data_IF_038981578495
#
_entry.id   IF_038981578495
#
_cell.length_a   1.000
_cell.length_b   1.000
_cell.length_c   1.000
_cell.angle_alpha   90.00
_cell.angle_beta   90.00
_cell.angle_gamma   90.00
#
_symmetry.space_group_name_H-M   'P 1'
#
loop_
_entity.id
_entity.type
_entity.pdbx_description
1 polymer ?
#
# COMPACT_ATOMS: atom_id res chain seq x y z
N UNK A 1 -32.96 -62.83 2.54
CA UNK A 1 -33.19 -61.47 3.34
C UNK A 1 -31.62 -60.75 2.84
N UNK A 2 -30.98 -61.40 2.02
CA UNK A 2 -29.69 -61.20 1.72
C UNK A 2 -29.26 -59.90 0.31
N UNK A 3 -30.06 -58.75 -0.05
CA UNK A 3 -30.08 -58.08 -0.95
C UNK A 3 -30.07 -56.54 -0.74
N UNK A 4 -30.33 -55.97 0.66
CA UNK A 4 -30.18 -54.62 0.56
C UNK A 4 -29.02 -53.80 1.48
N UNK A 5 -27.84 -55.01 2.11
CA UNK A 5 -26.33 -54.31 2.25
C UNK A 5 -25.82 -54.14 1.55
N UNK A 6 -25.49 -54.96 0.65
CA UNK A 6 -24.17 -55.23 -1.09
C UNK A 6 -24.69 -53.33 -1.60
N UNK A 7 -25.84 -53.14 -2.02
CA UNK A 7 -26.04 -52.34 -2.34
C UNK A 7 -25.73 -50.44 -1.73
N UNK A 8 -26.01 -50.80 -0.69
CA UNK A 8 -26.14 -49.49 0.43
C UNK A 8 -24.45 -49.55 0.73
N UNK A 9 -23.64 -50.69 0.41
CA UNK A 9 -22.22 -50.27 0.28
C UNK A 9 -21.28 -49.82 -0.77
N UNK A 10 -22.29 -50.64 -1.96
CA UNK A 10 -22.03 -50.09 -2.60
C UNK A 10 -22.06 -48.57 -3.48
N UNK A 11 -23.58 -48.08 -3.13
CA UNK A 11 -24.27 -46.56 -3.06
C UNK A 11 -23.04 -45.86 -1.98
N UNK A 12 -22.65 -46.32 -1.08
CA UNK A 12 -21.64 -44.92 -0.18
C UNK A 12 -20.33 -45.08 -0.80
N UNK A 13 -19.99 -46.53 -1.11
CA UNK A 13 -18.64 -46.43 -1.89
C UNK A 13 -18.38 -46.00 -3.25
N UNK A 14 -19.59 -45.93 -3.82
CA UNK A 14 -19.70 -44.82 -5.64
C UNK A 14 -20.04 -43.31 -4.78
N UNK A 15 -20.78 -42.76 -4.16
CA UNK A 15 -20.40 -41.13 -3.27
C UNK A 15 -19.58 -40.78 -2.12
N UNK A 16 -18.41 -41.88 -2.24
CA UNK A 16 -17.04 -41.44 -1.68
C UNK A 16 -15.87 -41.46 -2.84
N UNK A 17 -16.87 -41.71 -4.08
CA UNK A 17 -15.66 -41.86 -5.49
C UNK A 17 -16.19 -40.60 -6.43
N UNK A 18 -17.39 -39.80 -5.94
CA UNK A 18 -17.60 -38.81 -6.68
C UNK A 18 -17.26 -37.40 -5.84
N UNK A 19 -16.63 -37.81 -4.71
CA UNK A 19 -16.24 -37.04 -3.83
C UNK A 19 -14.61 -36.18 -3.68
N UNK A 20 -13.93 -36.34 -4.70
CA UNK A 20 -13.10 -35.35 -4.29
C UNK A 20 -11.81 -34.40 -5.76
N UNK A 21 -13.04 -34.00 -6.87
CA UNK A 21 -12.33 -33.27 -7.17
C UNK A 21 -11.61 -32.05 -6.94
N UNK A 22 -11.60 -31.95 -5.68
CA UNK A 22 -10.69 -30.91 -4.98
C UNK A 22 -10.00 -31.53 -3.76
N UNK A 23 -7.91 -30.77 -3.74
CA UNK A 23 -7.11 -31.46 -2.54
C UNK A 23 -7.92 -31.29 -1.71
N UNK A 24 -7.61 -32.68 -1.43
CA UNK A 24 -8.18 -32.67 0.45
C UNK A 24 -7.06 -32.14 1.34
N UNK A 25 -7.37 -32.22 3.32
CA UNK A 25 -6.55 -31.40 3.66
C UNK A 25 -5.11 -32.49 4.01
N UNK A 26 -4.81 -33.64 3.80
CA UNK A 26 -4.10 -34.45 3.76
C UNK A 26 -2.73 -34.33 2.68
N UNK A 27 -3.83 -33.99 1.33
CA UNK A 27 -3.16 -33.77 0.06
C UNK A 27 -2.48 -31.79 0.17
N UNK A 28 -3.18 -31.64 0.72
CA UNK A 28 -2.82 -30.01 1.25
C UNK A 28 -1.65 -30.03 2.07
N UNK A 29 -1.62 -30.85 3.38
CA UNK A 29 -0.54 -30.62 3.93
C UNK A 29 0.41 -31.01 3.38
N UNK A 30 0.58 -32.27 2.30
CA UNK A 30 1.82 -32.91 1.43
C UNK A 30 2.17 -31.89 0.66
N UNK A 31 1.38 -31.14 -0.24
CA UNK A 31 1.82 -30.29 -0.88
C UNK A 31 2.59 -28.95 -0.98
N UNK A 32 1.59 -28.20 0.56
CA UNK A 32 2.03 -27.19 1.41
C UNK A 32 3.47 -26.96 1.68
N UNK A 33 4.28 -28.55 2.28
CA UNK A 33 5.43 -29.34 2.98
C UNK A 33 6.32 -29.10 1.62
N UNK A 34 5.75 -29.44 0.57
CA UNK A 34 6.91 -29.46 -0.42
C UNK A 34 6.98 -28.01 -0.72
N UNK A 35 6.31 -27.14 -1.18
CA UNK A 35 5.91 -25.63 -1.46
C UNK A 35 6.88 -25.03 -0.61
N UNK A 36 7.00 -25.11 1.24
CA UNK A 36 7.67 -24.49 1.99
C UNK A 36 9.55 -25.01 1.80
N UNK A 37 9.49 -26.05 1.34
CA UNK A 37 11.10 -26.77 1.01
C UNK A 37 11.75 -26.64 0.12
N UNK A 38 10.68 -26.48 -1.08
CA UNK A 38 10.56 -25.45 -2.16
C UNK A 38 11.13 -23.73 -2.42
N UNK A 39 10.89 -22.89 -1.63
CA UNK A 39 10.49 -21.91 -1.30
C UNK A 39 11.99 -21.47 -0.40
N UNK A 40 12.45 -22.03 0.55
CA UNK A 40 13.53 -22.24 1.18
C UNK A 40 14.73 -22.36 0.18
N UNK A 41 14.64 -23.73 -0.39
CA UNK A 41 15.81 -23.57 -1.01
C UNK A 41 15.79 -23.30 -2.12
N UNK A 42 14.76 -22.85 -2.76
CA UNK A 42 14.50 -21.26 -3.67
C UNK A 42 15.90 -19.36 -3.14
N UNK A 43 15.22 -19.67 -2.09
CA UNK A 43 15.63 -18.22 -1.22
C UNK A 43 17.15 -18.31 -1.09
N UNK A 44 17.63 -19.77 -0.66
CA UNK A 44 18.85 -20.24 -0.29
C UNK A 44 19.74 -19.79 -1.60
N UNK A 45 19.55 -20.73 -2.56
CA UNK A 45 20.28 -20.93 -3.69
C UNK A 45 19.90 -19.82 -4.71
N UNK A 46 19.00 -18.75 -4.20
CA UNK A 46 18.77 -17.62 -5.43
C UNK A 46 20.14 -17.13 -6.21
N UNK A 47 21.37 -17.15 -5.91
CA UNK A 47 22.22 -16.25 -6.26
C UNK A 47 22.95 -17.65 -7.63
N UNK A 48 22.07 -18.39 -7.57
CA UNK A 48 22.82 -19.10 -8.79
C UNK A 48 21.84 -19.38 -9.84
N UNK A 49 20.57 -18.68 -9.58
CA UNK A 49 19.59 -18.37 -10.60
C UNK A 49 20.02 -17.00 -11.30
N UNK A 50 20.08 -16.93 -12.56
CA UNK A 50 20.40 -15.63 -13.45
C UNK A 50 19.26 -14.38 -13.03
N UNK A 51 19.82 -13.27 -11.99
CA UNK A 51 18.77 -12.49 -12.15
C UNK A 51 17.90 -11.97 -12.93
N UNK A 52 18.26 -11.70 -14.46
CA UNK A 52 17.61 -11.24 -15.21
C UNK A 52 17.22 -12.46 -16.74
N UNK A 53 15.81 -12.19 -16.92
CA UNK A 53 15.52 -13.38 -17.77
C UNK A 53 16.07 -13.21 -19.59
N UNK A 54 16.28 -14.31 -19.94
CA UNK A 54 16.90 -13.69 -21.53
C UNK A 54 15.63 -14.18 -22.56
N UNK A 55 14.06 -14.26 -22.13
CA UNK A 55 13.10 -14.51 -23.21
C UNK A 55 12.91 -13.51 -23.60
N UNK A 56 11.81 -13.62 -25.04
CA UNK A 56 11.36 -12.30 -25.71
C UNK A 56 10.10 -12.40 -25.42
N UNK A 57 9.45 -11.21 -25.86
CA UNK A 57 8.04 -11.24 -25.33
C UNK A 57 6.97 -12.21 -26.23
N UNK A 58 5.88 -12.76 -25.43
CA UNK A 58 5.79 -13.81 -26.01
C UNK A 58 5.89 -15.21 -25.94
N UNK A 59 7.13 -15.68 -25.43
CA UNK A 59 7.31 -16.81 -25.34
C UNK A 59 6.62 -18.12 -24.22
N UNK A 60 6.40 -17.11 -23.74
CA UNK A 60 5.35 -18.43 -22.67
C UNK A 60 4.05 -18.78 -23.49
N UNK A 61 3.08 -18.06 -24.28
CA UNK A 61 2.01 -18.84 -25.37
C UNK A 61 2.67 -20.06 -25.83
N UNK A 62 3.77 -20.20 -26.15
CA UNK A 62 4.06 -21.44 -27.19
C UNK A 62 4.41 -22.73 -26.17
N UNK A 63 4.70 -22.11 -24.58
CA UNK A 63 5.02 -23.37 -23.63
C UNK A 63 3.86 -23.51 -23.32
N UNK A 64 2.34 -22.76 -23.22
CA UNK A 64 1.18 -23.89 -22.38
C UNK A 64 0.11 -24.11 -23.65
N UNK A 65 -0.99 -24.65 -23.09
CA UNK A 65 -1.83 -24.82 -24.06
C UNK A 65 -2.22 -23.74 -24.48
N UNK A 66 -3.22 -23.78 -25.60
CA UNK A 66 -4.15 -22.74 -25.89
C UNK A 66 -5.70 -22.75 -25.17
N UNK A 67 -6.30 -23.64 -24.94
CA UNK A 67 -7.18 -23.71 -23.86
C UNK A 67 -6.82 -24.09 -22.39
N UNK A 68 -7.93 -24.19 -21.83
CA UNK A 68 -7.79 -24.30 -20.15
C UNK A 68 -7.95 -25.76 -19.92
N UNK A 69 -7.07 -26.99 -19.49
CA UNK A 69 -8.28 -28.12 -19.48
C UNK A 69 -9.36 -28.72 -19.06
N UNK A 70 -10.19 -29.31 -19.63
CA UNK A 70 -11.47 -29.84 -18.06
C UNK A 70 -11.44 -30.59 -17.57
N UNK A 71 -10.22 -31.34 -17.01
CA UNK A 71 -10.00 -31.95 -16.41
C UNK A 71 -8.92 -31.85 -15.53
N UNK A 72 -8.78 -31.85 -14.20
CA UNK A 72 -7.75 -31.41 -13.08
C UNK A 72 -6.25 -32.36 -13.17
N UNK A 73 -5.18 -31.43 -13.20
CA UNK A 73 -4.08 -31.85 -13.42
C UNK A 73 -3.65 -32.10 -11.86
N UNK A 74 -2.41 -33.00 -11.88
CA UNK A 74 -1.71 -33.18 -10.25
C UNK A 74 -1.27 -31.82 -9.91
N UNK A 75 -0.97 -31.88 -8.80
CA UNK A 75 0.06 -30.82 -8.15
C UNK A 75 1.22 -30.78 -8.38
N UNK A 76 2.11 -32.33 -8.59
CA UNK A 76 3.32 -32.18 -9.20
C UNK A 76 3.39 -32.07 -10.79
N UNK A 77 2.56 -32.04 -11.54
CA UNK A 77 2.61 -31.55 -13.21
C UNK A 77 2.59 -30.12 -13.34
N UNK A 78 1.96 -29.65 -12.19
CA UNK A 78 2.22 -28.05 -12.36
C UNK A 78 3.26 -27.51 -11.82
N UNK A 79 3.56 -28.23 -10.63
CA UNK A 79 5.31 -27.54 -10.06
C UNK A 79 6.16 -28.28 -11.16
N UNK A 80 6.35 -29.00 -11.86
CA UNK A 80 7.32 -29.03 -12.65
C UNK A 80 7.12 -28.00 -14.17
N UNK A 81 5.66 -27.71 -14.62
CA UNK A 81 5.56 -26.37 -15.08
C UNK A 81 6.27 -24.93 -14.46
N UNK A 82 6.11 -25.19 -13.41
CA UNK A 82 6.43 -24.11 -12.63
C UNK A 82 8.04 -23.91 -12.87
N UNK A 83 8.68 -24.33 -12.68
CA UNK A 83 10.10 -24.55 -12.93
C UNK A 83 10.79 -24.62 -14.42
N UNK A 84 10.05 -25.44 -15.58
CA UNK A 84 10.69 -25.40 -16.64
C UNK A 84 10.24 -24.21 -17.71
N UNK A 85 8.89 -23.58 -16.92
CA UNK A 85 8.32 -22.78 -18.05
C UNK A 85 8.44 -21.44 -17.36
N UNK A 86 8.06 -21.25 -16.12
CA UNK A 86 7.70 -19.63 -15.50
C UNK A 86 9.38 -19.51 -14.78
N UNK A 87 9.31 -20.03 -14.21
CA UNK A 87 10.90 -19.92 -13.82
C UNK A 87 12.33 -18.92 -14.60
N UNK A 88 12.33 -19.56 -15.90
CA UNK A 88 13.28 -19.02 -16.69
C UNK A 88 12.92 -17.48 -17.11
N UNK A 89 11.31 -17.28 -17.07
CA UNK A 89 11.23 -15.78 -16.97
C UNK A 89 11.08 -14.99 -16.10
N UNK A 90 11.13 -15.61 -14.64
CA UNK A 90 11.33 -14.73 -14.12
C UNK A 90 12.67 -13.96 -13.66
N UNK A 91 12.07 -12.50 -12.75
CA UNK A 91 13.33 -11.33 -12.89
C UNK A 91 13.21 -12.02 -11.35
N UNK A 92 14.14 -12.24 -11.04
CA UNK A 92 14.85 -12.72 -9.31
C UNK A 92 15.25 -11.21 -8.52
N UNK A 93 13.82 -10.43 -8.33
CA UNK A 93 14.19 -9.42 -7.51
C UNK A 93 14.86 -9.76 -6.28
N UNK A 94 14.94 -10.68 -5.53
CA UNK A 94 15.76 -11.21 -4.58
C UNK A 94 16.84 -11.08 -4.38
N UNK A 95 17.82 -11.53 -5.72
CA UNK A 95 19.00 -12.11 -5.93
C UNK A 95 19.67 -10.70 -5.28
N UNK A 96 20.66 -11.11 -4.93
CA UNK A 96 21.91 -10.17 -3.96
C UNK A 96 22.13 -9.39 -5.31
N UNK A 97 22.53 -9.84 -6.38
CA UNK A 97 23.05 -9.34 -7.58
C UNK A 97 21.87 -8.26 -8.06
N UNK A 98 20.77 -8.29 -8.04
CA UNK A 98 19.55 -7.26 -8.50
C UNK A 98 19.64 -5.72 -7.94
N UNK A 99 19.73 -5.05 -8.69
CA UNK A 99 20.48 -3.61 -7.99
C UNK A 99 19.66 -2.36 -8.81
N UNK A 100 18.41 -2.72 -9.88
CA UNK A 100 17.34 -2.32 -9.98
C UNK A 100 15.81 -1.83 -9.18
N UNK A 101 16.08 -0.68 -9.47
CA UNK A 101 14.50 0.17 -8.50
C UNK A 101 14.55 0.23 -7.65
N UNK A 102 14.07 -0.20 -6.40
CA UNK A 102 13.78 -0.51 -5.40
C UNK A 102 13.61 -2.05 -5.02
N UNK A 103 14.38 -2.69 -3.75
CA UNK A 103 14.14 -4.16 -3.31
C UNK A 103 12.95 -4.14 -2.91
N UNK A 104 12.18 -5.30 -2.89
CA UNK A 104 11.38 -5.60 -2.30
C UNK A 104 11.64 -6.29 -1.03
N UNK A 105 10.77 -5.95 0.16
CA UNK A 105 11.37 -6.40 1.21
C UNK A 105 10.28 -7.61 1.62
N UNK A 106 11.52 -8.75 1.92
CA UNK A 106 10.79 -10.02 2.47
C UNK A 106 11.53 -10.73 3.33
N UNK A 107 10.73 -11.53 4.15
CA UNK A 107 10.90 -12.29 5.29
C UNK A 107 10.09 -13.44 5.45
N UNK A 108 10.98 -14.69 5.94
CA UNK A 108 10.00 -15.90 6.25
C UNK A 108 9.27 -15.41 7.21
N UNK A 109 8.95 -14.65 8.21
CA UNK A 109 7.76 -14.77 8.82
C UNK A 109 6.64 -14.03 8.24
N UNK A 110 7.11 -13.39 7.03
CA UNK A 110 6.26 -12.30 6.25
C UNK A 110 5.79 -13.24 5.40
N UNK A 111 6.40 -14.25 4.93
CA UNK A 111 5.75 -15.29 3.95
C UNK A 111 4.73 -16.30 4.94
N UNK A 112 5.04 -16.84 6.07
CA UNK A 112 4.53 -17.73 6.87
C UNK A 112 3.14 -16.97 7.25
N UNK A 113 3.38 -15.75 7.75
CA UNK A 113 1.90 -14.87 7.68
C UNK A 113 0.75 -14.75 6.85
N UNK A 114 1.31 -14.77 5.30
CA UNK A 114 0.54 -14.61 3.68
C UNK A 114 0.24 -16.31 3.97
N UNK A 115 0.90 -17.10 4.41
CA UNK A 115 0.00 -18.44 4.23
C UNK A 115 -1.05 -18.45 5.53
N UNK A 116 -0.50 -18.17 6.70
CA UNK A 116 -1.97 -18.19 7.63
C UNK A 116 -3.09 -17.11 7.14
N UNK A 117 -2.70 -15.43 6.63
CA UNK A 117 -3.64 -14.97 5.85
C UNK A 117 -4.75 -15.61 4.98
N UNK A 118 -4.38 -16.13 4.23
CA UNK A 118 -4.65 -16.78 3.31
C UNK A 118 -5.73 -18.46 3.64
N UNK A 119 -5.26 -19.18 4.24
CA UNK A 119 -6.03 -20.01 5.33
C UNK A 119 -6.85 -19.44 6.32
N UNK A 120 -7.31 -18.26 6.70
CA UNK A 120 -8.35 -17.40 7.88
C UNK A 120 -9.45 -16.30 6.26
N UNK A 121 -8.59 -16.33 5.26
CA UNK A 121 -9.78 -15.55 4.26
C UNK A 121 -10.33 -14.27 4.58
N UNK A 122 -10.06 -13.92 5.18
CA UNK A 122 -10.87 -12.67 6.49
C UNK A 122 -10.85 -11.25 4.96
N UNK A 123 -12.27 -11.37 5.40
CA UNK A 123 -12.90 -10.10 4.83
C UNK A 123 -12.96 -9.28 5.11
N UNK A 124 -12.23 -8.49 5.75
CA UNK A 124 -12.41 -6.86 6.94
C UNK A 124 -12.71 -5.96 6.66
N UNK A 125 -14.29 -5.84 5.70
CA UNK A 125 -14.47 -4.26 5.29
C UNK A 125 -15.45 -3.86 6.63
N UNK A 126 -16.14 -4.64 7.60
CA UNK A 126 -16.23 -4.28 8.69
C UNK A 126 -16.54 -4.49 9.93
N UNK A 127 -16.12 -3.31 11.25
CA UNK A 127 -15.97 -3.98 12.67
C UNK A 127 -16.89 -4.81 13.25
N UNK A 128 -17.97 -4.33 13.24
CA UNK A 128 -19.62 -4.13 13.49
C UNK A 128 -19.71 -5.58 14.93
N UNK A 129 -19.67 -5.21 16.27
CA UNK A 129 -20.22 -5.37 17.08
C UNK A 129 -21.55 -6.58 17.26
N UNK A 130 -21.79 -7.87 17.85
CA UNK A 130 -22.77 -8.29 17.85
C UNK A 130 -23.60 -7.11 18.74
N UNK A 131 -24.79 -6.32 18.76
CA UNK A 131 -25.50 -6.01 19.72
C UNK A 131 -26.70 -6.76 19.80
N UNK A 132 -26.99 -7.02 20.94
CA UNK A 132 -28.48 -7.83 20.88
C UNK A 132 -29.30 -6.95 21.31
N UNK A 133 -29.86 -7.36 19.39
CA UNK A 133 -31.03 -5.83 19.45
C UNK A 133 -32.01 -6.56 20.39
N UNK A 134 -32.59 -6.77 21.51
CA UNK A 134 -33.42 -7.10 22.22
C UNK A 134 -35.00 -6.13 21.72
N UNK A 135 -35.09 -6.00 20.87
CA UNK A 135 -36.27 -5.25 20.13
C UNK A 135 -36.59 -5.64 18.73
N UNK A 136 -37.09 -7.28 18.75
CA UNK A 136 -38.28 -7.47 17.24
C UNK A 136 -38.14 -7.07 15.70
N UNK A 137 -37.87 -8.11 15.01
CA UNK A 137 -38.05 -8.48 13.45
C UNK A 137 -37.62 -7.17 12.43
N UNK A 138 -36.88 -7.68 11.69
CA UNK A 138 -36.40 -7.40 10.26
C UNK A 138 -35.18 -7.46 9.98
N UNK A 139 -34.28 -8.45 9.55
CA UNK A 139 -33.24 -8.59 8.26
C UNK A 139 -32.49 -7.55 7.88
N UNK A 140 -31.88 -6.90 9.25
CA UNK A 140 -30.49 -6.46 9.12
C UNK A 140 -29.45 -7.65 8.91
N UNK A 141 -29.22 -7.90 7.89
CA UNK A 141 -27.60 -8.54 7.60
C UNK A 141 -27.09 -7.61 8.50
N UNK A 142 -26.56 -7.83 9.88
CA UNK A 142 -24.98 -6.93 10.69
C UNK A 142 -24.00 -8.01 10.05
N UNK A 143 -23.43 -7.40 8.89
CA UNK A 143 -21.86 -7.86 8.49
C UNK A 143 -20.74 -8.13 9.47
N UNK A 144 -20.53 -9.25 10.01
CA UNK A 144 -19.48 -9.82 10.48
C UNK A 144 -18.50 -10.19 10.04
N UNK A 145 -17.75 -9.08 9.31
CA UNK A 145 -16.58 -9.27 8.50
C UNK A 145 -15.39 -9.73 9.20
N UNK A 146 -14.84 -9.17 10.03
CA UNK A 146 -13.57 -9.83 11.25
C UNK A 146 -13.29 -8.56 12.25
N UNK A 147 -13.45 -8.07 13.71
CA UNK A 147 -13.37 -7.31 14.95
C UNK A 147 -11.37 -7.82 14.62
N UNK A 148 -10.27 -8.92 15.00
CA UNK A 148 -9.55 -9.10 14.56
C UNK A 148 -8.94 -8.26 14.20
N UNK A 149 -9.08 -8.33 12.51
CA UNK A 149 -8.47 -7.74 11.53
C UNK A 149 -8.11 -6.51 11.65
N UNK A 150 -9.44 -5.93 11.76
CA UNK A 150 -9.21 -4.17 11.88
C UNK A 150 -8.41 -3.47 13.43
N UNK A 151 -8.41 -4.58 14.59
CA UNK A 151 -8.22 -4.40 15.88
C UNK A 151 -6.63 -4.47 15.74
N UNK A 152 -6.28 -5.62 15.20
CA UNK A 152 -4.66 -5.79 15.13
C UNK A 152 -4.00 -4.52 14.06
N UNK A 153 -4.78 -4.07 13.00
CA UNK A 153 -4.31 -3.30 11.86
C UNK A 153 -4.31 -2.15 12.77
N UNK A 154 -4.90 -1.40 13.88
CA UNK A 154 -4.54 -0.25 13.85
C UNK A 154 -3.79 -0.09 15.25
N UNK A 155 -3.41 -1.65 15.90
CA UNK A 155 -2.42 -1.55 16.76
C UNK A 155 -0.70 -2.06 16.36
N UNK A 156 -1.02 -2.45 15.14
CA UNK A 156 0.70 -2.53 14.36
C UNK A 156 0.66 -0.88 13.74
N UNK A 157 0.03 -0.60 13.06
CA UNK A 157 -0.14 0.99 12.99
C UNK A 157 0.17 1.78 13.98
N UNK A 158 0.20 1.61 15.24
CA UNK A 158 0.35 2.68 16.34
C UNK A 158 1.68 2.25 16.27
N UNK A 159 2.52 1.19 16.56
CA UNK A 159 3.59 0.77 17.12
C UNK A 159 4.87 1.34 15.93
N UNK A 160 3.98 1.06 14.67
CA UNK A 160 5.12 1.72 13.46
C UNK A 160 5.14 3.22 13.71
N UNK A 161 4.10 3.81 13.74
CA UNK A 161 3.76 5.17 14.16
C UNK A 161 5.01 5.62 15.29
N UNK A 162 4.98 4.75 16.31
CA UNK A 162 5.95 4.94 17.29
C UNK A 162 7.29 4.78 17.14
N UNK A 163 7.28 3.71 16.41
CA UNK A 163 9.07 3.48 15.81
C UNK A 163 9.36 4.12 14.91
N UNK A 164 8.43 5.27 14.11
CA UNK A 164 9.14 6.02 13.28
C UNK A 164 9.14 8.02 13.90
N UNK A 165 9.17 7.51 14.84
CA UNK A 165 8.54 8.67 16.10
C UNK A 165 7.67 9.94 15.35
N UNK A 166 6.34 9.23 15.00
CA UNK A 166 5.39 10.23 14.42
C UNK A 166 4.96 11.39 15.44
N UNK A 167 4.42 12.15 15.48
CA UNK A 167 3.67 12.88 16.44
C UNK A 167 2.12 12.02 16.46
N UNK A 168 2.09 12.60 18.45
CA UNK A 168 0.89 11.60 18.26
C UNK A 168 -0.46 12.04 18.03
N UNK A 169 -0.80 13.19 17.09
CA UNK A 169 -1.96 13.57 16.32
C UNK A 169 -2.48 12.40 15.12
N UNK A 170 -0.98 11.89 14.88
CA UNK A 170 -0.87 10.70 13.73
C UNK A 170 -1.21 9.26 14.27
N UNK A 171 -1.54 9.29 15.59
CA UNK A 171 -1.43 7.53 16.42
C UNK A 171 -3.08 7.23 16.35
N UNK A 172 -3.47 6.32 16.31
CA UNK A 172 -4.88 5.96 16.67
C UNK A 172 -4.58 6.24 18.58
N UNK A 173 -4.13 5.74 19.00
CA UNK A 173 -4.20 6.04 20.61
C UNK A 173 -4.07 6.79 21.63
N UNK A 174 -3.83 8.18 20.69
CA UNK A 174 -3.65 9.30 21.06
C UNK A 174 -5.06 10.07 21.13
N UNK A 175 -6.27 9.48 20.91
CA UNK A 175 -7.78 9.81 20.86
C UNK A 175 -7.79 11.28 20.46
N UNK A 176 -7.03 11.53 19.77
CA UNK A 176 -7.11 13.00 19.02
C UNK A 176 -7.58 13.09 17.31
N UNK A 177 -8.12 11.91 17.01
CA UNK A 177 -8.71 12.10 15.72
C UNK A 177 -8.17 11.35 14.68
N UNK A 178 -6.38 11.00 14.96
CA UNK A 178 -5.46 10.32 14.00
C UNK A 178 -5.42 9.38 14.37
N UNK A 179 -4.86 8.34 13.18
CA UNK A 179 -4.79 6.75 12.32
C UNK A 179 -4.07 6.52 11.07
N UNK A 180 -4.20 5.02 10.79
CA UNK A 180 -3.32 5.02 9.86
C UNK A 180 -4.26 3.71 9.28
N UNK A 181 -3.81 3.41 8.39
CA UNK A 181 -4.37 2.19 7.27
C UNK A 181 -3.50 1.67 6.43
N UNK A 182 -3.20 0.47 5.99
CA UNK A 182 -2.34 -0.59 5.50
C UNK A 182 -3.24 -0.57 4.07
N UNK A 183 -2.73 -0.28 3.13
CA UNK A 183 -2.67 -0.06 1.42
C UNK A 183 -2.26 -0.55 0.43
N UNK A 184 -2.68 -1.51 -0.64
CA UNK A 184 -1.53 -2.24 -1.50
C UNK A 184 -1.02 -2.02 -1.96
N UNK A 185 -0.98 -0.30 -2.64
CA UNK A 185 0.51 0.88 -2.95
C UNK A 185 0.23 2.42 -2.45
N UNK A 186 1.57 2.40 -2.42
CA UNK A 186 1.84 3.82 -2.28
C UNK A 186 0.94 5.42 -3.24
N UNK A 187 0.51 4.47 -4.36
CA UNK A 187 -0.42 5.11 -5.46
C UNK A 187 -1.65 5.44 -5.10
N UNK A 188 -2.00 4.14 -4.67
CA UNK A 188 -3.64 4.15 -3.25
C UNK A 188 -3.87 5.00 -3.32
N UNK A 189 -2.60 5.78 -1.71
CA UNK A 189 -2.82 5.97 -0.82
C UNK A 189 -2.71 7.55 -1.08
N UNK A 190 -1.45 7.71 -2.31
CA UNK A 190 -1.83 9.12 -2.42
C UNK A 190 -3.15 9.56 -2.85
N UNK A 191 -3.75 8.62 -3.83
CA UNK A 191 -5.21 9.38 -4.40
C UNK A 191 -6.10 9.19 -3.17
N UNK A 192 -6.15 8.42 -2.43
CA UNK A 192 -6.93 8.56 -0.90
C UNK A 192 -7.13 9.88 -0.66
N UNK A 193 -5.61 10.18 0.01
CA UNK A 193 -5.12 11.33 0.25
C UNK A 193 -5.49 12.59 -0.31
N UNK A 194 -5.54 12.50 -1.60
CA UNK A 194 -5.95 13.73 -2.85
C UNK A 194 -7.45 13.97 -2.84
N UNK A 195 -8.05 13.28 -2.77
CA UNK A 195 -9.51 12.91 -2.96
C UNK A 195 -10.24 13.29 -1.58
N UNK A 196 -9.97 13.09 -0.84
CA UNK A 196 -9.82 13.49 0.86
C UNK A 196 -9.63 14.95 1.22
N UNK A 197 -8.90 15.58 0.49
CA UNK A 197 -8.16 16.79 0.07
C UNK A 197 -9.02 17.48 -0.47
N UNK A 198 -9.43 17.05 -2.02
CA UNK A 198 -10.64 17.89 -2.86
C UNK A 198 -11.43 17.63 -2.29
N UNK A 199 -12.33 16.87 -1.49
CA UNK A 199 -13.76 16.67 -1.00
C UNK A 199 -13.87 17.49 0.34
N UNK A 200 -12.81 17.55 1.07
CA UNK A 200 -12.63 18.96 1.77
C UNK A 200 -12.67 20.38 1.11
N UNK A 201 -11.77 20.55 0.52
CA UNK A 201 -11.84 21.97 0.21
C UNK A 201 -12.76 22.13 -0.76
N UNK A 202 -13.78 21.47 -1.77
CA UNK A 202 -14.77 21.28 -2.23
C UNK A 202 -15.85 22.00 -1.31
N UNK A 203 -15.91 21.12 -0.22
CA UNK A 203 -17.11 21.43 0.61
C UNK A 203 -16.99 22.52 1.31
N UNK A 204 -15.91 22.91 1.77
CA UNK A 204 -15.42 24.69 2.32
C UNK A 204 -15.97 25.65 1.37
N UNK A 205 -15.54 25.51 0.03
CA UNK A 205 -15.84 26.50 -0.77
C UNK A 205 -17.39 26.56 -1.20
N UNK A 206 -18.00 25.02 -1.04
CA UNK A 206 -19.37 25.44 -1.07
C UNK A 206 -20.06 25.74 0.06
N UNK A 207 -19.40 25.71 1.10
CA UNK A 207 -20.07 26.36 1.90
C UNK A 207 -20.02 28.18 2.74
N UNK A 208 -18.56 28.46 1.78
CA UNK A 208 -18.76 30.20 1.29
C UNK A 208 -19.52 30.51 0.26
N UNK A 209 -19.59 29.37 -1.07
CA UNK A 209 -20.21 30.25 -2.10
C UNK A 209 -21.28 29.04 -2.54
N UNK A 210 -22.36 29.04 -2.55
CA UNK A 210 -23.63 28.56 -2.42
C UNK A 210 -23.87 28.50 -3.72
N UNK A 211 -23.37 29.26 -4.09
CA UNK A 211 -23.47 29.62 -6.03
C UNK A 211 -22.85 28.58 -6.81
N UNK A 212 -21.99 28.58 -6.09
CA UNK A 212 -20.88 27.53 -7.02
C UNK A 212 -21.06 26.49 -7.36
N UNK A 213 -20.87 25.46 -8.50
CA UNK A 213 -20.97 24.16 -9.03
C UNK A 213 -20.05 23.22 -8.71
N UNK A 214 -20.02 22.34 -8.19
CA UNK A 214 -19.23 21.17 -7.86
C UNK A 214 -18.08 20.95 -8.84
N UNK A 215 -18.47 21.30 -10.15
CA UNK A 215 -18.07 21.14 -11.39
C UNK A 215 -16.79 22.21 -11.81
N UNK A 216 -16.91 23.36 -11.80
CA UNK A 216 -17.00 25.02 -11.72
C UNK A 216 -15.35 24.94 -10.47
N UNK A 217 -15.94 24.62 -9.39
CA UNK A 217 -14.74 24.31 -7.62
C UNK A 217 -13.50 23.90 -8.46
N UNK A 218 -14.25 22.44 -8.59
CA UNK A 218 -13.03 21.37 -8.94
C UNK A 218 -11.84 21.52 -10.31
N UNK A 219 -12.69 22.59 -11.37
CA UNK A 219 -12.03 23.02 -12.37
C UNK A 219 -11.23 24.16 -12.04
N UNK A 220 -11.06 24.90 -10.85
CA UNK A 220 -9.93 25.68 -10.87
C UNK A 220 -9.46 25.12 -9.54
N UNK A 221 -9.24 23.70 -9.03
CA UNK A 221 -8.64 23.17 -7.94
C UNK A 221 -7.24 23.03 -8.75
N UNK A 222 -6.09 23.10 -7.90
CA UNK A 222 -4.65 23.11 -8.01
C UNK A 222 -4.12 21.94 -7.15
N UNK A 223 -2.97 21.09 -7.62
CA UNK A 223 -2.28 20.57 -6.80
C UNK A 223 -0.62 20.36 -7.61
N UNK A 224 0.34 20.20 -6.84
CA UNK A 224 1.58 20.57 -7.28
C UNK A 224 2.21 19.07 -6.47
N UNK A 225 3.26 18.79 -7.25
CA UNK A 225 4.11 17.83 -7.07
C UNK A 225 5.70 18.09 -7.62
N UNK A 226 7.13 18.10 -7.36
CA UNK A 226 8.11 18.04 -7.89
C UNK A 226 8.10 17.34 -9.52
N UNK A 227 9.25 18.23 -10.33
CA UNK A 227 9.32 17.50 -11.30
C UNK A 227 10.02 15.86 -11.00
N UNK A 228 10.39 15.63 -9.80
CA UNK A 228 11.31 14.30 -9.74
C UNK A 228 10.22 13.72 -9.01
N UNK A 229 8.80 14.13 -8.93
CA UNK A 229 7.97 13.07 -8.15
C UNK A 229 7.92 11.38 -9.04
N UNK A 230 7.46 10.96 -8.18
CA UNK A 230 7.24 9.53 -8.39
C UNK A 230 5.51 10.01 -9.87
N UNK A 231 5.69 8.81 -10.90
CA UNK A 231 4.34 8.78 -11.96
C UNK A 231 3.31 8.89 -11.22
N UNK A 232 3.22 8.19 -10.11
CA UNK A 232 1.98 7.94 -9.36
C UNK A 232 1.25 9.41 -8.98
N UNK A 233 2.29 11.10 -8.73
CA UNK A 233 1.38 11.55 -8.29
C UNK A 233 0.73 12.34 -9.25
N UNK A 234 1.34 12.48 -10.54
CA UNK A 234 0.44 12.71 -12.15
C UNK A 234 -0.63 11.80 -12.30
N UNK A 235 -0.63 10.59 -11.78
CA UNK A 235 -1.65 9.62 -12.37
C UNK A 235 -2.52 10.19 -11.33
N UNK A 236 -2.53 10.74 -10.08
CA UNK A 236 -3.24 10.76 -9.17
C UNK A 236 -4.57 11.90 -9.27
N UNK A 237 -3.63 12.70 -9.82
CA UNK A 237 -4.00 13.97 -10.66
C UNK A 237 -5.61 14.11 -11.52
N UNK A 238 -4.75 13.22 -12.40
CA UNK A 238 -5.11 12.55 -13.96
C UNK A 238 -6.90 12.09 -13.09
N UNK A 239 -6.65 10.80 -12.53
CA UNK A 239 -7.60 9.80 -11.81
C UNK A 239 -8.64 10.94 -10.86
N UNK A 240 -7.96 12.04 -10.11
CA UNK A 240 -9.10 12.99 -9.18
C UNK A 240 -9.51 14.35 -10.41
N UNK A 241 -9.44 14.18 -11.20
CA UNK A 241 -9.86 15.03 -12.10
C UNK A 241 -9.07 16.33 -11.72
N UNK A 242 -8.26 16.76 -11.32
CA UNK A 242 -7.68 18.09 -10.86
C UNK A 242 -6.20 18.15 -11.92
N UNK A 243 -5.48 19.33 -11.53
CA UNK A 243 -4.71 20.26 -11.91
C UNK A 243 -3.45 19.64 -11.62
N UNK A 244 -2.73 18.69 -12.00
CA UNK A 244 -1.37 18.43 -11.36
C UNK A 244 -0.37 20.00 -12.14
N UNK A 245 0.51 20.05 -10.75
CA UNK A 245 1.86 21.28 -11.57
C UNK A 245 2.83 20.38 -11.24
N UNK A 246 3.88 20.13 -11.90
CA UNK A 246 5.02 20.00 -11.60
C UNK A 246 6.14 21.24 -11.89
N UNK A 247 6.21 21.41 -10.56
CA UNK A 247 7.12 22.39 -9.88
C UNK A 247 9.19 22.34 -9.69
N UNK A 248 9.85 23.09 -10.96
CA UNK A 248 11.22 23.00 -10.92
C UNK A 248 12.22 22.35 -9.43
N UNK A 249 12.68 21.26 -9.31
CA UNK A 249 13.60 21.20 -8.09
C UNK A 249 15.06 22.02 -8.27
N UNK A 250 15.74 22.43 -7.01
CA UNK A 250 16.89 23.33 -6.95
C UNK A 250 17.97 21.91 -7.29
N UNK A 251 19.25 22.10 -7.48
CA UNK A 251 20.48 21.83 -7.86
C UNK A 251 20.68 20.18 -6.97
N UNK A 252 19.85 20.18 -5.65
CA UNK A 252 19.91 18.63 -5.01
C UNK A 252 18.66 18.19 -5.02
N UNK A 253 17.79 17.92 -6.32
CA UNK A 253 16.45 17.79 -6.53
C UNK A 253 15.41 17.97 -5.47
N UNK A 254 15.39 18.73 -4.70
CA UNK A 254 14.71 19.48 -3.75
C UNK A 254 13.43 20.28 -4.15
N UNK A 255 12.62 20.28 -3.98
CA UNK A 255 11.55 20.84 -3.80
C UNK A 255 11.73 21.82 -2.78
N UNK A 256 12.02 23.19 -3.22
CA UNK A 256 12.24 24.40 -2.13
C UNK A 256 10.77 25.05 -1.96
N UNK A 257 10.50 25.35 -0.59
CA UNK A 257 9.20 26.69 -0.05
C UNK A 257 9.27 27.63 -0.58
N UNK A 258 10.46 28.41 -1.10
CA UNK A 258 10.06 29.36 -1.75
C UNK A 258 9.40 29.30 -3.43
N UNK A 259 9.69 28.45 -4.32
CA UNK A 259 9.55 27.76 -5.23
C UNK A 259 7.94 27.40 -5.44
N UNK A 260 7.49 27.01 -4.55
CA UNK A 260 6.21 26.30 -4.19
C UNK A 260 5.07 27.93 -3.77
N UNK A 261 6.16 28.73 -3.11
CA UNK A 261 5.10 29.87 -2.48
C UNK A 261 4.86 30.88 -3.67
N UNK A 262 5.86 30.91 -4.82
CA UNK A 262 5.89 31.96 -5.80
C UNK A 262 4.75 30.92 -6.96
N UNK A 263 5.01 29.54 -6.85
CA UNK A 263 3.97 29.22 -7.73
C UNK A 263 2.20 29.41 -7.07
N UNK A 264 2.56 29.11 -5.94
CA UNK A 264 0.61 29.18 -5.50
C UNK A 264 0.56 31.04 -5.00
N UNK A 265 1.45 31.71 -5.36
CA UNK A 265 0.95 33.44 -5.90
C UNK A 265 0.13 33.77 -6.94
N UNK A 266 0.88 33.07 -8.05
CA UNK A 266 0.23 33.11 -9.06
C UNK A 266 -0.40 32.75 -9.99
N UNK A 267 -0.81 31.62 -8.94
CA UNK A 267 -1.97 30.69 -9.25
C UNK A 267 -3.07 30.97 -8.63
N UNK A 268 -2.84 31.70 -7.45
CA UNK A 268 -4.31 32.38 -6.68
C UNK A 268 -4.15 33.81 -7.30
N UNK A 269 -3.15 34.32 -7.80
CA UNK A 269 -3.46 35.84 -8.38
C UNK A 269 -4.35 35.58 -10.40
N UNK A 270 -3.95 34.20 -10.67
CA UNK A 270 -4.98 33.62 -12.27
C UNK A 270 -6.37 33.72 -11.25
N UNK A 271 -7.23 33.22 -10.20
CA UNK A 271 -8.21 32.88 -9.75
C UNK A 271 -7.88 31.19 -9.54
N UNK A 272 -7.00 30.59 -9.50
CA UNK A 272 -7.13 29.62 -9.26
C UNK A 272 -7.17 28.58 -7.65
N UNK A 273 -7.34 27.75 -7.03
CA UNK A 273 -7.56 27.39 -6.14
C UNK A 273 -6.26 26.58 -5.61
N UNK A 274 -5.02 26.62 -5.10
CA UNK A 274 -4.40 25.67 -4.25
C UNK A 274 -5.29 24.77 -3.34
N UNK A 275 -4.51 23.60 -3.33
CA UNK A 275 -4.88 22.73 -2.24
C UNK A 275 -4.41 21.42 -1.79
N UNK A 276 -3.32 20.98 -2.69
CA UNK A 276 -2.20 20.15 -2.31
C UNK A 276 -1.10 19.98 -2.61
N UNK A 277 -0.39 19.52 -1.71
CA UNK A 277 1.40 19.52 -2.37
C UNK A 277 1.73 17.40 -1.85
N UNK A 278 1.91 16.82 -3.22
CA UNK A 278 2.47 15.97 -2.30
C UNK A 278 4.44 16.79 -2.81
N UNK A 279 4.46 15.69 -1.26
CA UNK A 279 5.96 15.94 -1.20
C UNK A 279 6.82 15.01 -0.90
N UNK A 280 8.07 14.74 -1.18
CA UNK A 280 8.84 13.53 -1.49
C UNK A 280 9.59 13.47 0.13
N UNK A 281 9.84 12.58 0.32
CA UNK A 281 11.18 12.76 1.78
C UNK A 281 11.53 10.77 1.39
N UNK A 282 12.56 10.95 0.37
CA UNK A 282 13.28 9.70 0.35
C UNK A 282 14.85 9.70 0.53
N UNK A 283 14.70 8.45 1.07
CA UNK A 283 16.05 8.36 1.90
C UNK A 283 17.17 7.76 0.65
N UNK A 284 16.59 7.45 -0.69
CA UNK A 284 17.67 7.15 -1.62
C UNK A 284 16.56 7.30 -2.85
N UNK A 285 16.87 8.06 -3.84
CA UNK A 285 16.47 8.37 -4.97
C UNK A 285 16.29 7.14 -6.44
N UNK A 286 15.07 7.14 -7.30
CA UNK A 286 14.95 6.30 -8.32
C UNK A 286 15.96 6.53 -9.72
N UNK A 287 16.77 7.96 -8.98
CA UNK A 287 17.63 8.36 -10.59
C UNK A 287 18.96 8.86 -9.86
N UNK A 288 19.14 8.86 -8.65
CA UNK A 288 20.25 8.93 -7.95
C UNK A 288 20.56 9.55 -7.11
N UNK A 289 21.15 8.18 -5.48
CA UNK A 289 21.08 8.01 -4.68
C UNK A 289 21.72 9.19 -3.32
N UNK A 290 21.38 10.19 -3.70
CA UNK A 290 21.31 11.55 -2.56
C UNK A 290 20.15 11.77 -1.54
N UNK A 291 20.93 12.08 -0.76
CA UNK A 291 19.58 12.41 0.50
C UNK A 291 19.50 13.87 0.46
N UNK A 292 17.85 14.05 0.09
CA UNK A 292 17.92 15.50 0.50
C UNK A 292 16.60 16.18 1.70
N UNK A 293 17.33 16.83 2.50
CA UNK A 293 16.10 17.28 3.63
C UNK A 293 14.79 17.74 3.04
N UNK A 294 13.89 17.05 2.64
CA UNK A 294 12.77 18.06 2.04
C UNK A 294 11.56 17.98 3.15
N UNK A 295 11.51 17.33 3.96
CA UNK A 295 10.32 17.95 5.36
C UNK A 295 10.77 18.84 6.07
N UNK A 296 11.89 18.81 5.84
CA UNK A 296 12.92 20.21 7.18
C UNK A 296 12.27 21.45 6.45
N UNK A 297 12.73 21.91 4.95
CA UNK A 297 12.66 23.47 4.30
C UNK A 297 11.12 23.74 4.05
N UNK A 298 10.00 22.44 3.83
CA UNK A 298 8.77 22.78 3.82
C UNK A 298 8.35 23.26 4.84
N UNK A 299 8.25 22.75 6.55
CA UNK A 299 8.50 22.35 7.24
C UNK A 299 9.12 23.58 7.89
N UNK A 300 10.06 24.02 8.27
CA UNK A 300 11.07 25.35 9.09
C UNK A 300 10.34 26.35 9.20
N UNK A 301 10.21 26.59 10.37
CA UNK A 301 9.85 27.76 11.11
C UNK A 301 10.83 29.22 10.71
N UNK A 302 11.92 28.74 10.62
CA UNK A 302 13.41 30.00 10.72
C UNK A 302 13.61 30.77 9.30
N UNK A 303 12.34 30.48 8.08
CA UNK A 303 12.80 31.57 6.97
C UNK A 303 11.53 31.21 6.36
N UNK A 304 10.43 30.94 7.10
CA UNK A 304 9.04 31.42 5.99
C UNK A 304 8.49 32.71 6.59
N UNK A 305 8.56 33.61 5.29
CA UNK A 305 7.60 34.73 5.91
C UNK A 305 6.33 34.24 6.11
N UNK A 306 5.76 35.41 7.31
CA UNK A 306 4.73 35.03 7.88
C UNK A 306 3.49 34.76 6.69
N UNK A 307 3.68 35.36 5.09
CA UNK A 307 3.03 34.99 3.79
C UNK A 307 2.66 33.60 3.85
N UNK A 308 3.11 32.89 4.13
CA UNK A 308 2.50 30.82 3.69
C UNK A 308 1.16 30.74 4.87
N UNK A 309 1.52 31.51 5.64
CA UNK A 309 0.23 31.01 7.15
C UNK A 309 -1.52 31.38 6.63
N UNK A 310 -0.64 32.23 5.36
CA UNK A 310 -2.94 32.60 4.92
C UNK A 310 -3.29 31.38 4.01
N UNK A 311 -2.36 30.14 3.35
CA UNK A 311 -3.06 29.04 3.20
C UNK A 311 -3.20 27.87 4.04
N UNK A 312 -3.82 28.38 4.90
CA UNK A 312 -4.47 27.37 6.18
C UNK A 312 -5.17 25.23 5.39
N UNK A 313 -5.19 25.64 4.14
CA UNK A 313 -5.82 24.92 3.05
C UNK A 313 -5.00 23.29 2.59
N UNK A 314 -3.87 23.75 2.58
CA UNK A 314 -2.22 22.93 1.85
C UNK A 314 -2.53 21.66 2.79
N UNK A 315 -2.80 20.66 1.94
CA UNK A 315 -2.54 19.03 2.66
C UNK A 315 -1.15 18.75 2.11
N UNK A 316 -0.15 18.34 3.09
CA UNK A 316 1.42 17.62 2.35
C UNK A 316 1.16 16.41 2.72
N UNK A 317 1.20 15.41 1.88
CA UNK A 317 1.94 14.32 1.93
C UNK A 317 2.67 13.80 1.55
N UNK A 318 3.31 13.46 3.12
CA UNK A 318 5.03 12.48 3.24
C UNK A 318 5.11 11.38 2.62
N UNK A 319 5.71 10.37 1.44
CA UNK A 319 5.52 9.36 1.48
C UNK A 319 7.26 9.45 1.49
N UNK A 320 7.39 8.03 2.61
CA UNK A 320 8.44 7.56 2.94
C UNK A 320 9.00 5.86 2.62
N UNK A 321 9.96 5.86 1.79
CA UNK A 321 10.11 4.45 1.56
C UNK A 321 11.50 3.97 2.77
N UNK A 322 10.85 2.67 3.28
CA UNK A 322 12.31 2.32 4.09
C UNK A 322 12.74 1.24 3.78
N UNK A 323 14.37 0.48 3.75
CA UNK A 323 14.72 -0.29 3.13
C UNK A 323 15.60 -0.61 4.81
N UNK A 324 15.18 -1.88 5.09
CA UNK A 324 16.00 -2.20 6.03
C UNK A 324 16.26 -3.83 5.90
N UNK A 325 17.64 -4.01 5.41
CA UNK A 325 18.31 -5.65 5.49
C UNK A 325 19.21 -5.82 6.07
N UNK A 326 18.75 -5.39 7.35
CA UNK A 326 19.93 -5.67 8.45
C UNK A 326 18.86 -6.54 9.48
N UNK A 327 19.21 -8.01 9.43
CA UNK A 327 18.93 -9.01 11.18
C UNK A 327 20.43 -8.48 11.79
N UNK A 328 19.73 -7.98 12.97
CA UNK A 328 20.11 -7.41 13.99
C UNK A 328 21.07 -6.26 14.12
N UNK A 329 20.04 -5.01 13.83
CA UNK A 329 20.56 -4.03 15.07
C UNK A 329 19.44 -2.96 15.16
N UNK A 330 18.43 -2.63 15.99
CA UNK A 330 17.53 -1.54 16.19
C UNK A 330 17.94 -0.13 16.52
N UNK A 331 19.56 0.29 16.46
CA UNK A 331 19.70 1.38 16.57
C UNK A 331 19.66 3.00 15.56
N UNK A 332 19.81 2.79 14.83
CA UNK A 332 19.97 4.30 14.13
C UNK A 332 18.78 4.98 13.82
N UNK A 333 17.36 4.66 13.93
CA UNK A 333 16.65 5.85 13.79
C UNK A 333 15.95 6.72 14.82
N UNK A 334 16.48 6.63 16.06
CA UNK A 334 16.39 7.20 17.37
C UNK A 334 16.60 8.69 17.41
N UNK A 335 17.89 8.63 16.82
CA UNK A 335 18.88 9.41 17.16
C UNK A 335 18.53 10.96 16.53
N UNK A 336 18.29 10.11 14.86
CA UNK A 336 18.22 11.82 14.11
C UNK A 336 16.86 12.20 14.07
N UNK A 337 15.80 11.31 14.30
CA UNK A 337 14.39 12.08 14.23
C UNK A 337 13.95 13.01 15.92
N UNK A 338 14.42 12.57 16.99
CA UNK A 338 14.33 12.85 18.06
C UNK A 338 14.00 14.72 18.01
N UNK A 339 14.65 15.27 17.34
CA UNK A 339 15.08 16.70 16.81
C UNK A 339 14.25 17.22 15.81
N UNK A 340 13.47 16.83 14.63
CA UNK A 340 12.95 17.13 14.12
C UNK A 340 11.32 16.89 14.00
N UNK A 341 10.86 16.02 14.81
CA UNK A 341 9.58 16.29 14.93
C UNK A 341 8.98 16.92 15.94
N UNK A 342 9.65 16.95 17.08
CA UNK A 342 9.30 18.31 18.58
C UNK A 342 8.81 19.26 17.74
N UNK A 343 9.44 19.86 16.57
CA UNK A 343 9.12 21.27 16.30
C UNK A 343 7.99 21.63 15.85
N UNK A 344 7.38 20.62 14.54
CA UNK A 344 6.45 20.53 14.32
C UNK A 344 5.10 20.84 15.12
N UNK A 345 5.06 20.00 16.10
CA UNK A 345 3.91 19.77 16.97
C UNK A 345 3.93 21.26 18.17
N UNK A 346 4.85 21.68 18.71
CA UNK A 346 5.11 23.24 19.22
C UNK A 346 4.70 24.34 18.62
N UNK A 347 4.40 24.73 16.98
CA UNK A 347 3.83 25.89 16.69
C UNK A 347 2.40 25.08 16.74
N UNK A 348 1.82 24.04 16.84
CA UNK A 348 0.53 23.81 17.04
C UNK A 348 -0.68 24.37 18.47
N UNK A 349 0.54 24.46 19.22
CA UNK A 349 -0.39 25.09 20.55
C UNK A 349 -0.05 26.32 21.38
N UNK A 350 0.92 27.01 20.58
CA UNK A 350 1.08 28.34 21.06
C UNK A 350 0.66 29.05 19.20
N UNK A 351 -0.74 29.84 19.20
CA UNK A 351 -1.39 30.68 18.75
C UNK A 351 -2.63 30.84 18.62
#
# INVERSE_FOLDING_TARGET
MNGSTSRSQAEHSEKQTESSKVMDHEQFRQAGKEMIDYVADYLQNIRERRVLPTVQPGYLRALIPDEAPEEGESWREVMDDVERVIMPGVTHWHSPQFHAYFPTGNSYPAICADILSDAIGCIGFTWVRAVPSTHTTAHSFTSIASPACTELEVAMLDWLGRALALPEPFLASSGLGGGGVIQGTASEATLVALLSARSRRVRQLRQQHPDWTETAVTGQLVAYCSDQAHSSAERAGLLAGVRMRQLPTDSKFSLRGDTLAKAIQNDTARGLIPFFVSSRSIITTHSRGEYPNCAREINAPSQAPEKLAHHKYLVVVAKVSHLDHTSFSGGTLAEVRQHELKQTCDSSRKK
#
